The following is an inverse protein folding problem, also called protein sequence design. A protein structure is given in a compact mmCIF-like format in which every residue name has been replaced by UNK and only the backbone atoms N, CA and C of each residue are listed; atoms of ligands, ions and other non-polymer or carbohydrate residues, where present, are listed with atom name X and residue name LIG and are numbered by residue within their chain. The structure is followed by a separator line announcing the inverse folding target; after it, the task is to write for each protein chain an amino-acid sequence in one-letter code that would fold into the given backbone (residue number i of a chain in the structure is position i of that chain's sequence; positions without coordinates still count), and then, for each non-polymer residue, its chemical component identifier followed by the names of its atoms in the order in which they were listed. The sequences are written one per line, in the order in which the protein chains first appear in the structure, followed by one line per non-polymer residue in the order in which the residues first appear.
data_IF_037594354620
#
_entry.id   IF_037594354620
#
_cell.length_a   1.000
_cell.length_b   1.000
_cell.length_c   1.000
_cell.angle_alpha   90.00
_cell.angle_beta   90.00
_cell.angle_gamma   90.00
#
_symmetry.space_group_name_H-M   'P 1'
#
loop_
_entity.id
_entity.type
_entity.pdbx_description
1 polymer ?
#
# COMPACT_ATOMS: atom_id res chain seq x y z
N UNK A 1 -11.88 -5.09 -15.76
CA UNK A 1 -11.66 -5.28 -13.66
C UNK A 1 -11.85 -3.76 -13.82
N UNK A 2 -11.97 -4.13 -12.26
CA UNK A 2 -12.06 -2.73 -11.67
C UNK A 2 -11.05 -1.86 -11.47
N UNK A 3 -10.24 -2.74 -11.49
CA UNK A 3 -8.76 -1.61 -12.08
C UNK A 3 -8.77 -1.20 -12.89
N UNK A 4 -8.64 -1.52 -13.99
CA UNK A 4 -8.88 -0.64 -14.78
C UNK A 4 -9.78 0.07 -15.20
N UNK A 5 -10.35 0.25 -14.58
CA UNK A 5 -11.50 1.69 -14.36
C UNK A 5 -11.06 2.73 -13.16
N UNK A 6 -9.81 2.75 -12.90
CA UNK A 6 -9.28 3.12 -11.42
C UNK A 6 -9.17 4.76 -11.70
N UNK A 7 -8.88 5.17 -12.94
CA UNK A 7 -8.60 6.57 -13.32
C UNK A 7 -9.46 7.00 -14.42
N UNK A 8 -10.39 6.55 -15.37
CA UNK A 8 -10.85 6.65 -16.10
C UNK A 8 -10.34 6.91 -17.26
N UNK A 9 -9.88 6.35 -17.55
CA UNK A 9 -8.51 6.34 -18.44
C UNK A 9 -7.41 6.73 -18.65
N UNK A 10 -6.85 6.66 -17.53
CA UNK A 10 -5.10 6.47 -16.83
C UNK A 10 -5.09 5.86 -16.04
N UNK A 11 -4.54 4.61 -16.13
CA UNK A 11 -4.16 3.43 -14.90
C UNK A 11 -2.57 3.52 -14.06
N UNK A 12 -2.22 3.83 -13.27
CA UNK A 12 -1.25 4.00 -12.02
C UNK A 12 -0.88 2.96 -12.54
N UNK A 13 0.01 2.49 -13.23
CA UNK A 13 0.67 1.54 -13.50
C UNK A 13 1.61 0.60 -11.89
N UNK A 14 1.87 2.28 -11.26
CA UNK A 14 2.66 1.61 -10.14
C UNK A 14 1.85 0.89 -9.36
N UNK A 15 0.75 1.61 -8.92
CA UNK A 15 -0.66 1.22 -7.98
C UNK A 15 -0.93 -0.57 -8.68
N UNK A 16 -1.27 -0.56 -9.58
CA UNK A 16 -1.67 -2.18 -10.50
C UNK A 16 -0.43 -3.18 -10.12
N UNK A 17 0.50 -2.63 -10.16
CA UNK A 17 1.53 -3.94 -9.91
C UNK A 17 1.90 -4.00 -8.54
N UNK A 18 1.48 -2.79 -7.39
CA UNK A 18 1.55 -2.79 -5.94
C UNK A 18 0.96 -4.33 -5.77
N UNK A 19 -0.48 -4.18 -6.18
CA UNK A 19 -1.68 -4.77 -5.90
C UNK A 19 -1.34 -6.22 -6.58
N UNK A 20 -0.80 -6.24 -7.99
CA UNK A 20 -0.87 -7.61 -8.21
C UNK A 20 0.47 -8.32 -7.47
N UNK A 21 1.75 -7.90 -6.81
CA UNK A 21 2.39 -8.72 -6.46
C UNK A 21 1.51 -8.89 -4.41
N UNK A 22 1.05 -8.42 -4.32
CA UNK A 22 0.41 -8.73 -2.67
C UNK A 22 -0.66 -9.56 -3.03
N UNK A 23 -1.51 -9.37 -4.19
CA UNK A 23 -2.40 -11.04 -4.75
C UNK A 23 -1.41 -12.16 -4.78
N UNK A 24 -0.56 -11.54 -5.28
CA UNK A 24 0.69 -13.29 -5.75
C UNK A 24 0.97 -13.81 -4.24
N UNK A 25 1.70 -12.48 -3.64
CA UNK A 25 2.73 -12.97 -2.11
C UNK A 25 1.76 -12.60 -1.08
N UNK A 26 0.41 -13.03 -0.56
CA UNK A 26 -0.12 -12.72 0.46
C UNK A 26 0.96 -12.82 1.88
N UNK A 27 0.77 -12.26 2.47
CA UNK A 27 1.73 -12.62 4.07
C UNK A 27 2.81 -11.87 3.90
N UNK A 28 3.43 -11.10 2.47
CA UNK A 28 4.76 -11.03 2.66
C UNK A 28 5.18 -9.60 3.01
N UNK A 29 6.30 -9.29 3.50
CA UNK A 29 6.14 -7.60 3.77
C UNK A 29 6.35 -7.15 2.71
N UNK A 30 6.48 -5.67 2.18
CA UNK A 30 6.65 -5.38 0.65
C UNK A 30 7.61 -4.18 1.40
N UNK A 31 8.95 -3.91 0.78
CA UNK A 31 9.80 -2.74 1.56
C UNK A 31 9.60 -1.90 -0.12
N UNK A 32 9.56 -0.57 0.51
CA UNK A 32 9.31 0.49 -0.43
C UNK A 32 10.38 1.77 0.10
N UNK A 33 11.35 2.15 -1.07
CA UNK A 33 11.82 3.25 -1.14
C UNK A 33 10.93 4.36 -1.58
N UNK A 34 9.74 4.51 -2.18
CA UNK A 34 8.91 4.94 -2.98
C UNK A 34 7.90 4.80 -2.14
N UNK A 35 7.48 5.88 -1.01
CA UNK A 35 6.51 5.83 -0.32
C UNK A 35 5.45 6.34 -1.09
N UNK A 36 5.25 7.25 -2.28
CA UNK A 36 4.14 7.78 -2.68
C UNK A 36 3.28 6.80 -3.09
N UNK A 37 3.91 5.45 -4.14
CA UNK A 37 3.12 4.69 -4.88
C UNK A 37 2.33 3.75 -3.62
N UNK A 38 3.16 2.97 -2.48
CA UNK A 38 2.10 2.44 -1.56
C UNK A 38 0.90 2.79 -1.05
N UNK A 39 1.28 4.78 -0.48
CA UNK A 39 0.71 5.49 -0.02
C UNK A 39 -0.61 5.19 -0.80
N UNK A 40 -0.57 5.60 -1.85
CA UNK A 40 -1.59 5.12 -3.11
C UNK A 40 -2.25 4.10 -3.59
N UNK A 41 -1.20 3.15 -3.36
CA UNK A 41 -2.11 1.95 -3.27
C UNK A 41 -3.05 1.42 -2.01
N UNK A 42 -2.71 1.84 -1.26
CA UNK A 42 -3.06 1.89 0.64
C UNK A 42 -4.29 2.48 -0.22
N UNK A 43 -4.47 3.67 -0.48
CA UNK A 43 -5.80 4.98 -0.24
C UNK A 43 -6.83 3.86 -1.48
N UNK A 44 -5.99 3.58 -2.60
CA UNK A 44 -7.07 2.82 -3.63
C UNK A 44 -7.67 1.67 -2.88
N UNK A 45 -6.93 0.51 -2.08
CA UNK A 45 -7.47 -0.65 -1.75
C UNK A 45 -8.28 -0.31 -0.38
N UNK A 46 -8.30 0.30 0.32
CA UNK A 46 -8.93 1.22 1.48
C UNK A 46 -10.37 1.57 1.31
N UNK A 47 -10.62 1.66 -0.24
CA UNK A 47 -12.24 2.16 -0.42
C UNK A 47 -12.88 1.27 -0.46
N UNK A 48 -12.34 -0.30 -1.01
CA UNK A 48 -13.43 -1.34 -1.15
C UNK A 48 -13.21 -2.39 0.07
N UNK A 49 -13.87 -3.40 0.29
CA UNK A 49 -14.15 -4.66 1.37
C UNK A 49 -13.05 -5.45 1.04
N UNK A 50 -13.03 -5.60 -0.58
CA UNK A 50 -12.32 -6.64 -1.03
C UNK A 50 -10.25 -6.01 -0.84
N UNK A 51 -10.57 -4.54 -1.30
CA UNK A 51 -8.84 -3.98 -0.68
C UNK A 51 -8.78 -4.16 0.64
N UNK A 52 -9.14 -3.98 1.50
CA UNK A 52 -9.04 -3.98 2.67
C UNK A 52 -8.76 -5.62 3.38
N UNK A 53 -9.57 -6.29 2.80
CA UNK A 53 -8.82 -7.37 3.54
C UNK A 53 -7.37 -7.42 2.87
N UNK A 54 -7.11 -7.82 1.69
CA UNK A 54 -5.86 -7.38 0.95
C UNK A 54 -4.95 -6.56 2.13
N UNK A 55 -4.99 -5.54 2.12
CA UNK A 55 -4.34 -5.15 2.89
C UNK A 55 -4.38 -5.30 4.59
N UNK A 56 -5.18 -5.85 5.15
CA UNK A 56 -4.95 -6.55 6.63
C UNK A 56 -3.74 -7.65 6.04
N UNK A 57 -3.84 -8.59 5.58
CA UNK A 57 -3.32 -9.75 5.31
C UNK A 57 -1.17 -9.19 4.92
N UNK A 58 -1.37 -8.04 4.58
CA UNK A 58 -0.30 -7.44 3.78
C UNK A 58 0.50 -6.61 5.09
N UNK A 59 2.13 -6.53 4.92
CA UNK A 59 2.91 -5.75 6.00
C UNK A 59 3.74 -4.80 5.00
N UNK A 60 3.92 -3.37 5.29
CA UNK A 60 4.64 -2.55 4.84
C UNK A 60 5.49 -2.08 5.10
N UNK A 61 6.89 -1.83 4.50
CA UNK A 61 7.93 -1.75 5.29
C UNK A 61 8.79 -0.44 4.29
N UNK A 62 8.28 0.90 5.49
CA UNK A 62 8.64 2.27 4.74
C UNK A 62 9.92 2.96 5.19
N UNK A 63 10.85 2.86 4.29
CA UNK A 63 11.86 3.45 3.89
C UNK A 63 12.36 4.90 3.74
N UNK A 64 12.96 5.92 4.77
CA UNK A 64 12.99 7.00 4.57
C UNK A 64 11.84 7.77 4.37
N UNK A 65 10.46 7.79 5.17
CA UNK A 65 9.13 7.53 4.95
C UNK A 65 9.29 9.41 5.67
N UNK A 66 8.35 10.20 5.06
CA UNK A 66 8.27 11.52 5.44
C UNK A 66 7.09 11.83 6.11
N UNK A 67 5.92 10.82 5.94
CA UNK A 67 4.79 11.15 6.22
C UNK A 67 3.95 9.83 7.26
N UNK A 68 4.94 9.73 7.75
CA UNK A 68 4.84 8.61 8.97
C UNK A 68 3.23 8.65 9.65
N UNK A 69 3.40 10.23 10.22
CA UNK A 69 1.88 10.19 10.65
C UNK A 69 0.69 9.64 9.83
N UNK A 70 0.73 10.45 8.54
CA UNK A 70 -0.47 10.12 7.93
C UNK A 70 -0.57 8.21 7.56
N UNK A 71 0.77 7.71 7.35
CA UNK A 71 0.57 5.93 7.06
C UNK A 71 -0.25 5.64 8.35
N UNK A 72 0.36 5.94 9.51
CA UNK A 72 0.49 5.15 10.57
C UNK A 72 -1.21 5.28 11.03
N UNK A 73 -2.02 6.87 10.89
CA UNK A 73 -3.51 6.94 10.40
C UNK A 73 -4.15 6.02 9.53
N UNK A 74 -3.62 5.56 8.31
CA UNK A 74 -4.40 5.20 7.87
C UNK A 74 -4.09 3.42 7.94
N UNK A 75 -2.79 2.84 8.31
CA UNK A 75 -3.04 1.56 9.34
C UNK A 75 -4.12 0.98 10.27
N UNK A 76 -4.15 2.27 11.27
CA UNK A 76 -5.47 2.27 12.34
C UNK A 76 -6.59 2.39 11.31
N UNK A 77 -6.63 2.96 10.34
CA UNK A 77 -8.35 2.95 9.84
C UNK A 77 -8.54 2.08 8.49
N UNK A 78 -7.77 1.26 8.42
CA UNK A 78 -7.54 0.12 7.72
C UNK A 78 -7.25 -1.22 7.94
N UNK A 79 -6.68 -1.01 9.21
CA UNK A 79 -5.91 -2.20 9.89
C UNK A 79 -5.41 -3.24 9.39
N UNK A 80 -3.99 -2.41 9.08
CA UNK A 80 -2.85 -3.20 8.22
C UNK A 80 -1.84 -2.79 9.04
N UNK A 81 -0.35 -3.30 9.04
CA UNK A 81 0.48 -3.51 9.75
C UNK A 81 1.70 -2.60 8.68
N UNK A 82 2.73 -1.57 9.33
CA UNK A 82 3.72 -1.09 8.96
C UNK A 82 4.47 -0.90 9.84
N UNK A 83 5.92 -0.89 9.37
CA UNK A 83 6.68 -0.38 9.93
C UNK A 83 7.94 0.88 9.18
N UNK A 84 8.46 1.86 10.42
CA UNK A 84 9.29 2.62 9.95
C UNK A 84 10.99 2.51 10.11
N UNK A 85 11.22 1.91 9.42
CA UNK A 85 13.02 1.31 9.82
C UNK A 85 13.69 2.67 9.71
N UNK A 86 14.70 2.96 10.57
CA UNK A 86 15.67 4.33 10.04
C UNK A 86 16.69 3.55 9.89
N UNK A 87 17.18 4.17 8.85
CA UNK A 87 18.46 4.10 8.03
C UNK A 87 20.17 4.94 8.59
N UNK A 88 20.59 4.12 9.64
CA UNK A 88 21.18 5.22 10.65
C UNK A 88 22.85 4.83 9.59
N UNK A 89 23.37 5.71 9.83
CA UNK A 89 24.77 5.70 8.50
C UNK A 89 25.79 5.52 9.91
#
# INVERSE_FOLDING_TARGET
TSMANLSKGKIDEDVVTAIAMMEKYPGTIFVSDNNDVFVRTIMYLGQSEEGRKLLKGSRFLFINNFNESKVRELAQKYNFKCSFPKLND
#
